data_IF_837981173008
#
_entry.id   IF_837981173008
#
_cell.length_a   1.000
_cell.length_b   1.000
_cell.length_c   1.000
_cell.angle_alpha   90.00
_cell.angle_beta   90.00
_cell.angle_gamma   90.00
#
_symmetry.space_group_name_H-M   'P 1'
#
loop_
_entity.id
_entity.type
_entity.pdbx_description
1 polymer ?
#
# COMPACT_ATOMS: atom_id res chain seq x y z
N UNK A 1 -14.20 19.68 9.54
CA UNK A 1 -13.52 18.75 8.71
C UNK A 1 -13.75 17.07 9.39
N UNK A 2 -14.83 16.45 8.88
CA UNK A 2 -15.88 15.63 9.97
C UNK A 2 -15.72 14.88 10.49
N UNK A 3 -16.00 13.77 11.17
CA UNK A 3 -15.84 12.64 12.49
C UNK A 3 -16.24 11.04 10.79
N UNK A 4 -16.67 11.30 10.22
CA UNK A 4 -17.01 10.56 9.12
C UNK A 4 -15.43 10.27 8.31
N UNK A 5 -14.46 11.35 7.48
CA UNK A 5 -13.73 11.24 7.39
C UNK A 5 -12.51 10.25 7.82
N UNK A 6 -12.15 10.44 8.97
CA UNK A 6 -11.09 10.15 10.28
C UNK A 6 -11.53 8.54 9.72
N UNK A 7 -12.55 8.44 10.04
CA UNK A 7 -13.37 6.65 10.28
C UNK A 7 -12.88 6.23 8.73
N UNK A 8 -13.13 6.31 7.84
CA UNK A 8 -12.89 6.17 6.98
C UNK A 8 -11.62 6.01 6.52
N UNK A 9 -11.01 6.93 6.90
CA UNK A 9 -8.90 6.70 7.05
C UNK A 9 -8.58 5.55 7.61
N UNK A 10 -8.60 5.46 8.87
CA UNK A 10 -9.15 4.11 9.91
C UNK A 10 -9.09 3.09 9.30
N UNK A 11 -10.16 2.69 8.83
CA UNK A 11 -10.68 1.74 8.01
C UNK A 11 -9.82 1.27 6.64
N UNK A 12 -9.33 2.06 5.83
CA UNK A 12 -8.38 1.92 4.83
C UNK A 12 -7.13 1.27 5.12
N UNK A 13 -6.69 2.59 6.20
CA UNK A 13 -5.38 1.93 7.02
C UNK A 13 -5.41 0.66 7.44
N UNK A 14 -6.62 0.39 8.13
CA UNK A 14 -6.32 -0.98 8.91
C UNK A 14 -6.55 -2.07 8.01
N UNK A 15 -7.32 -1.95 6.63
CA UNK A 15 -7.37 -3.03 5.90
C UNK A 15 -5.28 -3.21 4.86
N UNK A 16 -4.74 -2.22 5.30
CA UNK A 16 -3.51 -1.76 4.38
C UNK A 16 -2.66 -2.77 5.21
N UNK A 17 -3.20 -2.56 6.50
CA UNK A 17 -1.86 -3.52 7.07
C UNK A 17 -2.39 -4.90 7.21
N UNK A 18 -3.35 -5.38 7.18
CA UNK A 18 -4.19 -6.85 7.27
C UNK A 18 -3.67 -7.50 6.18
N UNK A 19 -4.15 -6.76 5.19
CA UNK A 19 -3.84 -7.18 3.84
C UNK A 19 -2.40 -7.32 3.41
N UNK A 20 -1.27 -6.56 3.83
CA UNK A 20 -0.57 -6.46 3.35
C UNK A 20 0.53 -8.12 4.10
N UNK A 21 0.31 -8.47 4.82
CA UNK A 21 0.60 -9.67 5.07
C UNK A 21 0.71 -10.85 4.30
N UNK A 22 -0.74 -10.70 3.44
CA UNK A 22 -1.63 -11.47 3.22
C UNK A 22 -0.69 -11.53 1.44
N UNK A 23 -0.93 -10.48 1.01
CA UNK A 23 -0.42 -10.07 -0.05
C UNK A 23 1.53 -10.38 0.00
N UNK A 24 2.28 -10.37 1.41
CA UNK A 24 3.52 -11.12 0.78
C UNK A 24 3.75 -12.28 1.05
N UNK A 25 2.63 -13.33 1.35
CA UNK A 25 2.86 -14.57 1.26
C UNK A 25 2.52 -14.91 -0.27
N UNK A 26 1.50 -14.12 -0.86
CA UNK A 26 1.18 -14.69 -2.36
C UNK A 26 2.34 -14.32 -2.85
N UNK A 27 2.93 -13.35 -2.89
CA UNK A 27 4.21 -12.80 -3.63
C UNK A 27 5.33 -13.99 -3.16
N UNK A 28 5.48 -14.67 -2.33
CA UNK A 28 6.67 -15.54 -2.27
C UNK A 28 6.22 -16.98 -2.85
N UNK A 29 4.83 -17.24 -3.18
CA UNK A 29 4.27 -18.21 -3.61
C UNK A 29 4.36 -18.05 -5.54
N UNK A 30 4.77 -16.98 -5.28
CA UNK A 30 4.21 -16.35 -6.82
C UNK A 30 2.73 -16.61 -7.34
N UNK A 31 1.91 -16.08 -6.50
CA UNK A 31 0.54 -16.66 -6.84
C UNK A 31 -0.02 -15.17 -6.85
N UNK A 32 -1.44 -14.88 -7.86
CA UNK A 32 -2.34 -13.67 -7.72
C UNK A 32 -0.81 -12.13 -7.99
N UNK A 33 0.61 -12.37 -8.92
CA UNK A 33 1.26 -11.40 -8.80
C UNK A 33 0.57 -10.15 -9.48
N UNK A 34 -0.16 -10.55 -11.12
CA UNK A 34 -1.20 -9.32 -11.12
C UNK A 34 -1.91 -8.75 -10.02
N UNK A 35 -2.55 -9.07 -9.93
CA UNK A 35 -3.38 -8.96 -9.30
C UNK A 35 -3.17 -8.26 -7.76
N UNK A 36 -2.34 -8.39 -6.90
CA UNK A 36 -1.38 -8.15 -6.04
C UNK A 36 -0.75 -6.74 -6.45
N UNK A 37 -0.06 -6.54 -7.74
CA UNK A 37 0.24 -5.40 -8.13
C UNK A 37 -0.60 -4.30 -8.34
N UNK A 38 -1.79 -4.52 -8.66
CA UNK A 38 -2.95 -3.66 -9.05
C UNK A 38 -3.15 -2.54 -7.49
N UNK A 39 -3.96 -3.81 -6.54
CA UNK A 39 -3.80 -4.01 -5.00
C UNK A 39 -2.83 -3.00 -4.17
N UNK A 40 -1.29 -3.44 -4.48
CA UNK A 40 -0.20 -2.17 -3.80
C UNK A 40 -0.51 -0.98 -4.77
N UNK A 41 -0.39 -0.94 -5.87
CA UNK A 41 -0.58 0.46 -6.54
C UNK A 41 -1.46 0.94 -5.99
N UNK A 42 -2.55 0.88 -5.77
CA UNK A 42 -3.67 1.46 -5.60
C UNK A 42 -3.35 2.03 -3.94
N UNK A 43 -2.98 1.18 -3.16
CA UNK A 43 -2.42 1.41 -1.76
C UNK A 43 -1.38 2.42 -1.67
N UNK A 44 -0.51 2.51 -2.52
CA UNK A 44 0.67 3.30 -2.26
C UNK A 44 -0.22 4.60 -2.85
N UNK A 45 -0.75 4.73 -3.67
CA UNK A 45 -1.46 6.27 -4.34
C UNK A 45 -2.59 6.84 -3.35
N UNK A 46 -2.92 5.79 -2.40
CA UNK A 46 -3.96 6.09 -1.33
C UNK A 46 -3.11 6.57 -0.80
N UNK A 47 -2.03 5.97 0.28
CA UNK A 47 -0.85 6.68 1.14
C UNK A 47 -0.84 7.89 0.95
N UNK A 48 0.18 8.17 -0.41
CA UNK A 48 0.56 9.83 -1.03
C UNK A 48 -0.13 10.49 -0.93
N UNK A 49 -1.58 10.06 -0.80
CA UNK A 49 -2.18 11.01 -1.05
C UNK A 49 -2.83 11.69 0.53
N UNK A 50 -3.05 10.80 1.62
CA UNK A 50 -3.12 11.01 2.97
C UNK A 50 -2.03 11.37 3.53
N UNK A 51 -0.76 11.25 2.94
CA UNK A 51 0.85 11.67 3.50
C UNK A 51 0.52 13.22 3.39
N UNK A 52 0.32 13.70 2.14
CA UNK A 52 0.13 15.42 1.33
C UNK A 52 -0.85 15.70 1.98
N UNK A 53 -1.96 15.45 2.45
CA UNK A 53 -3.48 15.79 3.09
C UNK A 53 -2.58 16.03 4.48
N UNK A 54 -2.28 15.16 5.12
CA UNK A 54 -1.83 15.27 6.57
C UNK A 54 -0.62 16.13 7.01
N UNK A 55 0.28 15.87 5.91
CA UNK A 55 1.28 17.13 5.76
C UNK A 55 1.31 18.43 5.73
N UNK A 56 -0.20 18.82 4.90
CA UNK A 56 -0.42 19.70 4.63
C UNK A 56 -1.02 20.71 6.49
N UNK A 57 -1.78 19.40 6.76
CA UNK A 57 -2.16 19.58 8.04
C UNK A 57 -1.00 19.68 9.21
N UNK A 58 0.43 19.75 8.94
CA UNK A 58 0.71 19.30 9.92
C UNK A 58 0.84 18.64 10.86
N UNK A 59 0.40 17.88 10.43
CA UNK A 59 0.23 16.43 11.37
C UNK A 59 1.51 15.38 11.19
N UNK A 60 1.63 14.40 11.84
CA UNK A 60 2.64 13.00 11.73
C UNK A 60 2.06 12.35 10.60
N UNK A 61 3.39 12.02 9.77
CA UNK A 61 3.17 11.12 8.53
C UNK A 61 4.03 10.17 8.39
N UNK A 62 4.87 10.11 9.67
CA UNK A 62 5.98 9.20 10.01
C UNK A 62 6.04 7.26 9.15
N UNK A 63 4.64 7.41 10.20
CA UNK A 63 3.85 5.85 10.00
C UNK A 63 3.75 5.49 8.73
N UNK A 64 2.87 6.35 7.85
CA UNK A 64 2.22 6.07 6.52
C UNK A 64 3.33 5.87 5.99
N UNK A 65 4.64 6.91 5.88
CA UNK A 65 5.63 6.91 4.62
C UNK A 65 6.61 5.77 5.19
N UNK A 66 6.26 5.15 6.33
CA UNK A 66 7.14 3.88 6.20
C UNK A 66 6.15 2.34 5.98
N UNK A 67 4.87 2.64 5.94
CA UNK A 67 4.33 1.99 5.25
C UNK A 67 3.94 1.95 3.66
N UNK A 68 4.53 2.74 2.95
CA UNK A 68 4.40 3.11 1.88
C UNK A 68 5.90 2.41 1.12
N UNK A 69 6.58 3.29 1.97
CA UNK A 69 8.21 2.55 1.32
C UNK A 69 8.06 1.19 1.37
N UNK A 70 7.45 0.38 2.74
CA UNK A 70 7.01 -1.30 2.42
C UNK A 70 6.11 -1.91 1.43
N UNK A 71 5.25 -1.19 0.95
CA UNK A 71 5.04 -1.56 -0.45
C UNK A 71 5.39 -1.30 -1.33
N UNK A 72 5.84 -0.36 -1.76
CA UNK A 72 6.84 0.08 -2.96
C UNK A 72 8.14 -0.82 -3.04
N UNK A 73 8.68 -1.26 -2.29
CA UNK A 73 9.21 -2.58 -2.06
C UNK A 73 8.89 -3.90 -2.62
N UNK A 74 7.47 -4.17 -2.20
CA UNK A 74 6.84 -4.68 -2.58
C UNK A 74 6.31 -4.96 -4.05
N UNK A 75 5.76 -3.94 -4.58
CA UNK A 75 5.59 -3.42 -5.95
C UNK A 75 6.96 -3.75 -6.41
N UNK A 76 7.70 -3.62 -6.27
CA UNK A 76 8.85 -3.29 -7.06
C UNK A 76 9.24 -4.75 -7.15
N UNK A 77 9.43 -6.15 -6.25
CA UNK A 77 9.43 -7.54 -6.34
C UNK A 77 8.54 -7.99 -7.26
N UNK A 78 7.06 -7.53 -7.09
CA UNK A 78 6.19 -8.06 -7.90
C UNK A 78 6.28 -7.49 -9.21
N UNK A 79 7.04 -6.88 -9.87
CA UNK A 79 7.21 -5.88 -11.18
C UNK A 79 8.43 -7.10 -11.86
N UNK A 80 9.64 -7.34 -10.66
CA UNK A 80 10.49 -8.07 -11.42
C UNK A 80 9.91 -9.41 -11.52
N UNK A 81 9.07 -10.29 -10.88
CA UNK A 81 8.57 -11.71 -10.95
C UNK A 81 8.03 -11.35 -12.38
N UNK A 82 7.12 -10.70 -12.42
CA UNK A 82 5.96 -10.44 -14.26
C UNK A 82 6.70 -10.21 -14.72
N UNK A 83 7.89 -9.41 -14.92
CA UNK A 83 8.78 -9.02 -16.07
C UNK A 83 9.81 -10.84 -16.37
N UNK A 84 9.97 -11.28 -15.26
CA UNK A 84 10.78 -12.50 -15.85
C UNK A 84 10.13 -13.89 -16.40
N UNK A 85 8.49 -13.73 -15.46
CA UNK A 85 7.56 -14.24 -16.06
C UNK A 85 7.46 -14.59 -18.16
N UNK A 86 7.89 -13.53 -18.42
CA UNK A 86 7.22 -13.04 -19.50
C UNK A 86 8.62 -14.01 -20.87
N UNK A 87 10.08 -13.77 -19.73
CA UNK A 87 10.93 -13.95 -21.36
C UNK A 87 11.57 -16.04 -21.26
#
# INVERSE_FOLDING_TARGET
MGNADQRNEQKILSRIIQEYAEMWADVILDKNLVKSHLEITRDINYLDGLIARRHAQKLNTDSYLKIANQLARLEKIIREKLGSSTA
#
